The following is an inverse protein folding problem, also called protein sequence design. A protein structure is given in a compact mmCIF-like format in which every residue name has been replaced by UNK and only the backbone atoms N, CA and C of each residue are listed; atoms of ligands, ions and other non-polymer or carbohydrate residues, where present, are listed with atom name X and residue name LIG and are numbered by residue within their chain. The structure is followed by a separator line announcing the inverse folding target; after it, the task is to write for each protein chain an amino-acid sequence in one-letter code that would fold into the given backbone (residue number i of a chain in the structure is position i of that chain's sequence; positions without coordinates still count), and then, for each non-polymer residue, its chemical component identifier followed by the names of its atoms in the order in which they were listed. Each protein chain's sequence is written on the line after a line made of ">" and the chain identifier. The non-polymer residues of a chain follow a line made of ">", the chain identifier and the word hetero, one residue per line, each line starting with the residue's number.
data_IF_174290468715
#
_entry.id   IF_174290468715
#
_cell.length_a   1.000
_cell.length_b   1.000
_cell.length_c   1.000
_cell.angle_alpha   90.00
_cell.angle_beta   90.00
_cell.angle_gamma   90.00
#
_symmetry.space_group_name_H-M   'P 1'
#
loop_
_entity.id
_entity.type
_entity.pdbx_description
1 polymer ?
#
# COMPACT_ATOMS: atom_id res chain seq x y z
N UNK A 1 9.86 17.91 7.02
CA UNK A 1 10.72 17.82 5.35
C UNK A 1 9.62 17.50 4.11
N UNK A 2 9.52 18.78 3.41
CA UNK A 2 8.22 18.21 1.87
C UNK A 2 8.75 17.09 1.40
N UNK A 3 8.08 16.27 1.14
CA UNK A 3 8.56 15.11 0.53
C UNK A 3 8.16 15.59 -0.57
N UNK A 4 9.43 15.51 -1.62
CA UNK A 4 9.78 15.25 -2.90
C UNK A 4 8.80 14.27 -3.63
N UNK A 5 7.68 14.88 -4.31
CA UNK A 5 7.15 14.59 -5.57
C UNK A 5 8.18 13.69 -6.24
N UNK A 6 7.62 12.50 -6.72
CA UNK A 6 7.88 11.47 -7.12
C UNK A 6 8.31 11.74 -8.88
N UNK A 7 8.39 13.05 -9.61
CA UNK A 7 8.87 13.65 -10.30
C UNK A 7 10.49 14.08 -10.49
N UNK A 8 10.96 14.14 -9.57
CA UNK A 8 12.54 14.01 -9.53
C UNK A 8 13.56 12.55 -9.40
N UNK A 9 13.11 11.03 -9.51
CA UNK A 9 13.86 9.98 -9.84
C UNK A 9 12.89 9.31 -11.14
N UNK A 10 14.08 9.30 -12.00
CA UNK A 10 13.97 8.97 -13.38
C UNK A 10 13.31 7.85 -13.14
N UNK A 11 12.17 7.11 -14.51
CA UNK A 11 11.97 5.86 -14.27
C UNK A 11 12.91 4.87 -14.54
N UNK A 12 12.84 3.91 -14.34
CA UNK A 12 13.99 2.71 -14.50
C UNK A 12 13.65 2.37 -15.86
N UNK A 13 15.11 1.51 -16.25
CA UNK A 13 15.28 1.29 -17.18
C UNK A 13 13.83 -0.06 -18.02
N UNK A 14 14.07 0.52 -19.38
CA UNK A 14 12.61 -0.34 -19.76
C UNK A 14 11.39 0.57 -19.21
N UNK A 15 11.37 1.02 -18.44
CA UNK A 15 9.57 1.38 -17.80
C UNK A 15 9.28 2.67 -18.69
N UNK A 16 7.74 2.50 -18.85
CA UNK A 16 7.27 3.83 -19.85
C UNK A 16 6.16 4.18 -18.45
N UNK A 17 5.33 5.14 -19.02
CA UNK A 17 3.99 5.79 -18.22
C UNK A 17 3.08 6.41 -19.17
N UNK A 18 2.14 6.28 -19.11
CA UNK A 18 0.95 6.77 -19.95
C UNK A 18 -0.18 6.48 -18.96
N UNK A 19 -1.18 7.17 -19.74
CA UNK A 19 -2.84 7.60 -19.05
C UNK A 19 -3.74 7.27 -20.01
N UNK A 20 -4.73 6.78 -19.08
CA UNK A 20 -6.18 5.89 -19.20
C UNK A 20 -6.88 7.30 -19.81
N UNK A 21 -7.86 6.71 -20.22
CA UNK A 21 -9.02 7.88 -20.84
C UNK A 21 -9.65 8.32 -19.81
N UNK A 22 -9.77 7.98 -18.15
CA UNK A 22 -9.87 8.57 -16.87
C UNK A 22 -9.08 9.65 -16.75
N UNK A 23 -7.36 9.80 -17.39
CA UNK A 23 -6.37 10.14 -17.35
C UNK A 23 -5.58 10.02 -15.91
N UNK A 24 -5.93 9.07 -15.81
CA UNK A 24 -5.21 8.11 -15.10
C UNK A 24 -3.95 7.29 -14.74
N UNK A 25 -2.74 8.06 -14.67
CA UNK A 25 -1.69 7.34 -14.51
C UNK A 25 -1.56 6.26 -14.47
N UNK A 26 -1.04 5.13 -15.43
CA UNK A 26 -0.06 3.78 -15.18
C UNK A 26 1.08 3.85 -16.03
N UNK A 27 1.58 2.92 -15.24
CA UNK A 27 3.32 2.09 -15.69
C UNK A 27 3.30 1.28 -17.04
N UNK A 28 4.09 1.15 -17.73
CA UNK A 28 4.27 -0.32 -18.82
C UNK A 28 5.59 -0.39 -18.11
N UNK A 29 6.06 -1.78 -18.08
CA UNK A 29 7.20 -2.30 -17.71
C UNK A 29 7.38 -2.99 -19.13
N UNK A 30 8.40 -2.99 -20.23
CA UNK A 30 8.84 -3.25 -21.45
C UNK A 30 9.46 -4.62 -21.30
N UNK A 31 10.20 -4.81 -20.16
CA UNK A 31 11.27 -5.83 -19.84
C UNK A 31 9.95 -6.98 -19.82
N UNK A 32 9.26 -7.20 -18.53
CA UNK A 32 8.07 -8.24 -18.92
C UNK A 32 6.99 -8.33 -19.66
N UNK A 33 6.76 -6.82 -20.23
CA UNK A 33 5.43 -6.65 -21.56
C UNK A 33 4.04 -6.51 -20.78
N UNK A 34 4.21 -5.84 -19.12
CA UNK A 34 3.03 -6.08 -18.56
C UNK A 34 2.61 -4.44 -18.30
N UNK A 35 1.62 -4.08 -17.67
CA UNK A 35 1.01 -2.94 -17.21
C UNK A 35 0.87 -3.01 -16.04
N UNK A 36 0.96 -1.69 -15.04
CA UNK A 36 0.81 -1.82 -13.91
C UNK A 36 0.41 -0.53 -13.16
N UNK A 37 -0.82 -0.52 -11.93
CA UNK A 37 -0.91 0.79 -11.24
C UNK A 37 0.06 1.50 -10.42
N UNK A 38 0.93 0.29 -10.43
CA UNK A 38 1.85 1.04 -9.52
C UNK A 38 3.16 1.48 -10.20
N UNK A 39 3.88 2.68 -9.52
CA UNK A 39 4.99 3.21 -9.64
C UNK A 39 6.26 2.61 -9.61
N UNK A 40 6.92 2.05 -10.05
CA UNK A 40 8.16 1.32 -9.87
C UNK A 40 9.09 1.91 -9.07
N UNK A 41 8.77 3.35 -9.01
CA UNK A 41 10.04 4.49 -8.23
C UNK A 41 9.33 3.91 -6.87
N UNK A 42 8.03 4.00 -6.92
CA UNK A 42 7.29 4.20 -5.06
C UNK A 42 7.79 3.15 -4.00
N UNK A 43 8.45 1.87 -4.41
CA UNK A 43 9.30 0.91 -3.90
C UNK A 43 10.62 1.20 -3.67
N UNK A 44 11.02 3.03 -3.52
CA UNK A 44 12.19 4.11 -2.34
C UNK A 44 11.38 4.37 -2.20
N UNK A 45 10.48 5.09 -1.95
CA UNK A 45 9.44 5.61 -1.27
C UNK A 45 8.45 5.39 -0.42
N UNK A 46 7.92 4.51 -0.58
CA UNK A 46 6.56 3.67 0.05
C UNK A 46 7.08 2.81 1.22
N UNK A 47 6.12 3.21 2.39
CA UNK A 47 6.69 1.81 3.51
C UNK A 47 6.20 0.44 2.39
N UNK A 48 7.22 -0.59 2.52
CA UNK A 48 7.35 -1.76 2.22
C UNK A 48 6.09 -2.56 3.10
N UNK A 49 5.89 -2.22 4.42
CA UNK A 49 4.95 -2.86 5.39
C UNK A 49 3.94 -1.94 6.26
N UNK A 50 2.84 -2.50 6.52
CA UNK A 50 1.76 -1.90 7.20
C UNK A 50 2.81 -1.38 8.59
N UNK A 51 3.73 -2.07 8.89
CA UNK A 51 4.31 -1.30 9.94
C UNK A 51 5.25 -0.10 9.84
N UNK A 52 5.57 -0.09 8.73
CA UNK A 52 6.64 1.21 8.06
C UNK A 52 5.87 2.76 8.01
N UNK A 53 4.45 2.12 8.21
CA UNK A 53 3.30 3.25 7.54
C UNK A 53 3.03 4.14 8.90
N UNK A 54 3.32 6.01 8.29
CA UNK A 54 3.46 6.53 9.17
C UNK A 54 2.55 7.96 8.99
N UNK A 55 1.55 8.18 9.63
CA UNK A 55 0.49 9.40 9.71
C UNK A 55 -0.25 8.52 8.59
N UNK A 56 -0.86 9.30 7.74
CA UNK A 56 -1.90 9.12 6.44
C UNK A 56 -0.97 7.60 5.19
N UNK A 57 0.10 7.43 5.31
CA UNK A 57 0.76 6.89 4.20
C UNK A 57 0.01 5.56 4.08
N UNK A 58 0.21 5.31 3.14
CA UNK A 58 -0.65 3.78 2.53
C UNK A 58 0.79 2.73 2.03
N UNK A 59 0.98 1.37 2.46
CA UNK A 59 2.16 1.05 2.32
C UNK A 59 2.22 0.70 0.19
N UNK A 60 2.94 0.17 0.33
CA UNK A 60 3.12 0.11 -1.33
C UNK A 60 2.05 -0.77 -2.37
N UNK A 61 1.56 -0.11 -3.24
CA UNK A 61 0.69 -1.01 -3.71
C UNK A 61 -0.66 -0.78 -3.50
N UNK A 62 -1.25 -0.06 -2.18
CA UNK A 62 -1.78 0.87 -1.83
C UNK A 62 -2.38 1.98 -2.18
N UNK A 63 -3.90 2.47 -2.65
CA UNK A 63 -4.21 3.93 -2.93
C UNK A 63 -5.52 3.63 -2.41
N UNK A 64 -5.77 5.02 -2.05
CA UNK A 64 -6.96 5.89 -1.22
C UNK A 64 -7.49 6.34 -2.50
N UNK A 65 -8.68 6.11 -2.94
CA UNK A 65 -9.81 6.65 -3.94
C UNK A 65 -10.80 7.10 -3.23
N UNK A 66 -11.67 8.05 -3.83
CA UNK A 66 -12.78 8.98 -3.29
C UNK A 66 -13.64 8.61 -4.75
N UNK A 67 -15.05 8.31 -3.64
CA UNK A 67 -15.92 7.71 -4.98
C UNK A 67 -17.25 9.04 -4.36
N UNK A 68 -18.28 9.60 -5.02
CA UNK A 68 -19.07 10.08 -4.37
C UNK A 68 -20.27 9.92 -3.81
N UNK A 69 -20.55 8.62 -3.92
CA UNK A 69 -21.52 7.63 -3.24
C UNK A 69 -20.81 7.31 -2.22
N UNK A 70 -19.77 6.64 -2.24
CA UNK A 70 -19.30 5.59 -1.21
C UNK A 70 -18.24 6.19 -0.44
N UNK A 71 -17.74 7.60 -0.74
CA UNK A 71 -16.83 8.15 0.14
C UNK A 71 -15.55 7.39 0.18
N UNK A 72 -14.45 7.62 0.92
CA UNK A 72 -13.08 6.93 0.67
C UNK A 72 -13.10 5.57 1.17
N UNK A 73 -12.44 5.20 -0.43
CA UNK A 73 -12.31 3.40 -0.90
C UNK A 73 -10.52 2.83 -0.18
N UNK A 74 -9.99 2.00 -0.39
CA UNK A 74 -8.82 1.60 -0.39
C UNK A 74 -8.72 0.79 -1.54
N UNK A 75 -8.29 0.92 -2.48
CA UNK A 75 -7.37 -0.06 -3.68
C UNK A 75 -6.02 -0.48 -3.60
N UNK A 76 -6.40 -2.12 -3.71
CA UNK A 76 -4.75 -2.68 -3.66
C UNK A 76 -4.02 -3.48 -4.92
N UNK A 77 -3.52 -2.73 -5.82
CA UNK A 77 -2.98 -3.00 -6.90
C UNK A 77 -2.00 -3.97 -7.15
N UNK A 78 -1.78 -5.28 -6.02
CA UNK A 78 -0.87 -6.19 -5.83
C UNK A 78 -1.52 -6.86 -6.03
N UNK A 79 -2.90 -7.03 -4.95
CA UNK A 79 -3.84 -8.62 -5.40
C UNK A 79 -5.34 -7.85 -6.10
N UNK A 80 -5.11 -6.91 -6.72
CA UNK A 80 -6.39 -6.05 -7.83
C UNK A 80 -7.58 -6.30 -6.56
N UNK A 81 -7.68 -5.95 -5.44
CA UNK A 81 -8.96 -5.75 -4.88
C UNK A 81 -9.19 -4.34 -4.53
N UNK A 82 -10.44 -3.76 -4.13
CA UNK A 82 -11.36 -2.99 -3.44
C UNK A 82 -11.99 -3.01 -2.30
N UNK A 83 -11.74 -2.40 -0.92
CA UNK A 83 -12.43 -2.11 0.02
C UNK A 83 -12.61 -0.68 1.05
N UNK A 84 -13.44 -0.97 1.75
CA UNK A 84 -14.02 0.22 2.35
C UNK A 84 -13.35 0.29 3.63
N UNK A 85 -13.03 -0.38 4.35
CA UNK A 85 -11.83 -0.60 5.60
C UNK A 85 -10.68 -0.32 5.35
N UNK A 86 -10.37 0.50 6.17
CA UNK A 86 -9.05 1.13 6.08
C UNK A 86 -7.36 -0.18 6.53
N UNK A 87 -7.09 -0.88 5.97
CA UNK A 87 -6.05 -2.12 5.91
C UNK A 87 -5.27 -1.62 6.71
N UNK A 88 -4.75 -0.63 7.23
CA UNK A 88 -4.11 -0.01 8.45
C UNK A 88 -4.53 -0.60 9.85
N UNK A 89 -5.88 -0.54 9.75
CA UNK A 89 -6.73 -1.01 11.12
C UNK A 89 -6.94 -2.03 10.94
N UNK A 90 -7.37 -2.56 10.03
CA UNK A 90 -7.33 -4.31 10.22
C UNK A 90 -5.35 -4.63 10.83
N UNK A 91 -4.70 -3.92 9.78
CA UNK A 91 -2.90 -5.03 10.28
C UNK A 91 -3.09 -4.36 11.76
N UNK A 92 -3.22 -3.09 12.24
CA UNK A 92 -2.83 -3.06 13.97
C UNK A 92 -3.87 -3.96 14.88
N UNK A 93 -5.56 -4.60 14.16
CA UNK A 93 -6.20 -5.26 15.25
C UNK A 93 -5.74 -6.60 14.85
N UNK A 94 -5.09 -6.88 13.97
CA UNK A 94 -4.12 -8.47 13.49
C UNK A 94 -3.12 -8.73 14.52
N UNK A 95 -2.43 -7.37 14.57
CA UNK A 95 -1.24 -7.35 15.37
C UNK A 95 -1.31 -7.74 17.05
N UNK A 96 -2.70 -6.59 17.16
CA UNK A 96 -2.92 -6.52 18.74
C UNK A 96 -3.41 -7.61 19.24
N UNK A 97 -4.08 -8.68 18.63
CA UNK A 97 -4.86 -10.00 18.83
C UNK A 97 -3.79 -10.96 18.67
N UNK A 98 -2.43 -11.14 18.28
CA UNK A 98 -1.63 -11.81 18.29
C UNK A 98 -0.70 -11.51 19.38
N UNK A 99 -0.33 -10.28 19.23
CA UNK A 99 0.46 -9.82 21.12
C UNK A 99 -0.85 -10.25 21.96
N UNK A 100 -1.85 -10.50 21.88
CA UNK A 100 -2.89 -10.40 23.02
C UNK A 100 -2.86 -11.83 23.55
N UNK A 101 -3.04 -12.83 22.11
CA UNK A 101 -3.15 -14.41 22.70
C UNK A 101 -1.33 -15.10 23.37
N UNK A 102 -0.06 -14.11 22.16
CA UNK A 102 1.08 -14.62 22.91
C UNK A 102 1.21 -14.02 24.43
N UNK A 103 0.93 -13.40 25.03
CA UNK A 103 0.84 -12.62 26.71
C UNK A 103 0.12 -13.76 27.52
N UNK A 104 -1.46 -14.18 27.01
CA UNK A 104 -2.16 -15.11 27.58
C UNK A 104 -1.30 -16.80 27.80
N UNK A 105 -1.19 -17.01 26.56
CA UNK A 105 -0.16 -17.99 26.55
C UNK A 105 0.99 -18.06 27.47
N UNK A 106 2.12 -16.89 27.52
CA UNK A 106 2.83 -16.88 28.54
C UNK A 106 2.64 -17.26 29.77
N UNK A 107 1.75 -16.52 30.13
CA UNK A 107 0.93 -16.09 31.72
C UNK A 107 0.43 -17.12 31.60
N UNK A 108 -0.21 -18.48 31.54
CA UNK A 108 -0.45 -19.88 31.68
C UNK A 108 0.73 -20.73 31.48
N UNK A 109 1.57 -20.59 30.78
CA UNK A 109 2.86 -21.12 31.31
C UNK A 109 3.45 -21.02 32.56
N UNK A 110 3.43 -19.46 33.19
CA UNK A 110 4.40 -19.18 34.28
C UNK A 110 3.23 -19.29 35.09
N UNK A 111 2.34 -19.91 35.36
CA UNK A 111 0.89 -19.81 35.87
C UNK A 111 0.84 -21.70 36.56
N UNK A 112 1.63 -22.22 35.77
CA UNK A 112 1.83 -24.19 35.86
C UNK A 112 3.11 -24.30 36.34
#
# INVERSE_FOLDING_TARGET
>A
MPRKRNGEIPLPEGWDFARDYDGKVYFIDHNSKKTTWIDPRDRFTKPQSFADCIGNELPLGWEEAYDPHIGVYYINHVNQCTQLEDPRLEWRAIQEAMLRDYLHTAQDVLEA
#
